data_IF_453795426833
#
_entry.id   IF_453795426833
#
_cell.length_a   1.000
_cell.length_b   1.000
_cell.length_c   1.000
_cell.angle_alpha   90.00
_cell.angle_beta   90.00
_cell.angle_gamma   90.00
#
_symmetry.space_group_name_H-M   'P 1'
#
loop_
_entity.id
_entity.type
_entity.pdbx_description
1 polymer ?
#
# COMPACT_ATOMS: atom_id res chain seq x y z
N UNK A 1 -27.95 -31.06 4.34
CA UNK A 1 -27.15 -29.98 3.91
C UNK A 1 -25.81 -30.32 3.89
N UNK A 2 -25.60 -29.76 3.10
CA UNK A 2 -23.26 -29.37 2.65
C UNK A 2 -23.15 -28.67 3.93
N UNK A 3 -22.16 -28.04 4.37
CA UNK A 3 -21.63 -27.70 4.97
C UNK A 3 -21.16 -26.56 4.34
N UNK A 4 -21.39 -25.31 4.85
CA UNK A 4 -20.32 -23.78 4.35
C UNK A 4 -19.23 -24.15 4.36
N UNK A 5 -18.33 -23.96 3.71
CA UNK A 5 -16.75 -23.45 3.57
C UNK A 5 -16.72 -22.08 3.12
N UNK A 6 -15.75 -21.88 4.73
CA UNK A 6 -15.20 -20.49 3.45
C UNK A 6 -13.87 -20.54 3.06
N UNK A 7 -13.85 -19.74 2.25
CA UNK A 7 -12.77 -19.78 0.79
C UNK A 7 -12.16 -18.39 0.92
N UNK A 8 -10.75 -18.60 1.22
CA UNK A 8 -10.25 -16.92 1.01
C UNK A 8 -9.64 -16.80 -0.43
N UNK A 9 -10.59 -15.65 -0.71
CA UNK A 9 -10.41 -14.74 -1.74
C UNK A 9 -8.88 -14.39 -2.25
N UNK A 10 -8.34 -14.79 -3.48
CA UNK A 10 -7.09 -14.77 -3.69
C UNK A 10 -7.24 -13.67 -5.25
N UNK A 11 -6.06 -13.12 -5.36
CA UNK A 11 -6.24 -12.60 -6.91
C UNK A 11 -4.64 -13.49 -7.78
N UNK A 12 -5.38 -13.84 -8.72
CA UNK A 12 -4.66 -14.85 -9.55
C UNK A 12 -3.26 -14.22 -10.44
N UNK A 13 -2.68 -13.65 -9.28
CA UNK A 13 -1.02 -13.06 -10.20
C UNK A 13 -0.33 -14.46 -10.37
N UNK A 14 0.09 -13.99 -11.83
CA UNK A 14 0.76 -15.09 -12.37
C UNK A 14 2.05 -15.31 -11.62
N UNK A 15 3.37 -16.16 -12.17
CA UNK A 15 5.05 -16.27 -11.47
C UNK A 15 5.13 -15.20 -10.83
N UNK A 16 4.93 -14.40 -9.84
CA UNK A 16 5.42 -13.46 -9.02
C UNK A 16 6.86 -14.30 -8.20
N UNK A 17 8.03 -12.99 -8.37
CA UNK A 17 8.95 -13.12 -8.18
C UNK A 17 8.84 -13.16 -6.49
N UNK A 18 10.38 -12.56 -6.17
CA UNK A 18 10.00 -12.76 -4.43
C UNK A 18 9.46 -11.62 -3.55
N UNK A 19 8.47 -11.71 -2.65
CA UNK A 19 7.82 -11.36 -1.86
C UNK A 19 6.12 -11.33 -2.73
N UNK A 20 5.83 -12.25 -3.73
CA UNK A 20 4.73 -12.35 -4.34
C UNK A 20 3.25 -12.45 -3.70
N UNK A 21 3.48 -13.12 -2.46
CA UNK A 21 2.16 -13.46 -1.48
C UNK A 21 2.22 -11.55 -1.13
N UNK A 22 2.38 -11.16 -1.04
CA UNK A 22 2.94 -9.43 -0.06
C UNK A 22 2.33 -8.83 -1.27
N UNK A 23 2.61 -8.57 -2.32
CA UNK A 23 2.36 -8.21 -3.78
C UNK A 23 0.87 -8.69 -4.23
N UNK A 24 0.22 -9.95 -3.97
CA UNK A 24 -0.98 -10.23 -3.86
C UNK A 24 -1.87 -9.12 -3.00
N UNK A 25 -1.20 -9.87 -1.43
CA UNK A 25 -2.28 -9.24 -0.50
C UNK A 25 -2.24 -6.99 -0.47
N UNK A 26 -1.54 -6.65 -1.02
CA UNK A 26 -1.33 -5.49 -1.21
C UNK A 26 -2.15 -4.64 -2.28
N UNK A 27 -2.39 -5.66 -3.70
CA UNK A 27 -2.99 -5.26 -4.61
C UNK A 27 -4.63 -5.59 -4.25
N UNK A 28 -4.63 -7.01 -3.40
CA UNK A 28 -6.61 -7.28 -2.69
C UNK A 28 -6.59 -5.88 -2.17
N UNK A 29 -5.96 -5.56 -0.89
CA UNK A 29 -6.16 -4.79 0.06
C UNK A 29 -6.69 -3.03 -0.78
N UNK A 30 -5.80 -2.86 -2.11
CA UNK A 30 -6.06 -1.80 -2.47
C UNK A 30 -7.02 -1.68 -3.37
N UNK A 31 -7.46 -2.83 -3.81
CA UNK A 31 -8.61 -2.95 -4.57
C UNK A 31 -10.01 -2.36 -4.04
N UNK A 32 -9.73 -3.74 -2.52
CA UNK A 32 -11.19 -3.57 -1.67
C UNK A 32 -10.91 -1.63 -1.49
N UNK A 33 -10.19 -1.19 -1.06
CA UNK A 33 -9.87 -0.07 -0.69
C UNK A 33 -10.48 1.47 -1.92
N UNK A 34 -10.50 1.03 -3.51
CA UNK A 34 -11.19 1.47 -4.20
C UNK A 34 -12.66 0.66 -4.29
N UNK A 35 -12.90 0.06 -4.13
CA UNK A 35 -14.34 -0.63 -3.76
C UNK A 35 -15.48 0.34 -2.84
N UNK A 36 -14.45 0.33 -1.80
CA UNK A 36 -15.18 1.55 -1.04
C UNK A 36 -14.93 2.73 -0.82
N UNK A 37 -13.91 3.55 -1.91
CA UNK A 37 -14.68 4.76 -2.05
C UNK A 37 -15.46 5.26 -3.53
N UNK A 38 -15.91 3.78 -4.29
CA UNK A 38 -17.00 3.69 -5.07
C UNK A 38 -18.06 3.89 -4.15
N UNK A 39 -18.94 2.73 -3.69
CA UNK A 39 -19.82 3.02 -2.57
C UNK A 39 -19.95 3.58 -1.55
N UNK A 40 -18.98 4.66 -1.18
CA UNK A 40 -19.09 6.09 -0.80
C UNK A 40 -19.72 6.96 -1.70
N UNK A 41 -18.89 7.04 -2.94
CA UNK A 41 -18.93 8.07 -3.83
C UNK A 41 -20.88 7.90 -4.30
N UNK A 42 -20.90 6.76 -4.75
CA UNK A 42 -22.63 6.38 -4.77
C UNK A 42 -23.63 6.30 -3.89
N UNK A 43 -23.33 7.39 -2.90
CA UNK A 43 -24.04 7.63 -1.83
C UNK A 43 -24.91 6.29 -0.90
N UNK A 44 -24.17 5.09 -1.23
CA UNK A 44 -24.95 4.12 -0.75
C UNK A 44 -24.59 3.95 0.74
N UNK A 45 -23.82 4.37 1.03
CA UNK A 45 -23.76 4.43 2.89
C UNK A 45 -24.40 5.93 3.28
N UNK A 46 -24.79 5.61 4.59
CA UNK A 46 -25.14 6.72 5.61
C UNK A 46 -23.54 8.22 5.59
N UNK A 47 -23.82 9.53 5.69
CA UNK A 47 -22.55 9.96 6.10
C UNK A 47 -21.50 9.49 6.92
N UNK A 48 -21.87 8.86 8.08
CA UNK A 48 -21.37 8.73 8.76
C UNK A 48 -20.41 6.85 8.48
N UNK A 49 -21.23 6.54 7.63
CA UNK A 49 -20.67 4.88 7.24
C UNK A 49 -19.41 5.03 6.37
N UNK A 50 -19.97 6.38 5.83
CA UNK A 50 -19.11 6.48 4.41
C UNK A 50 -17.88 6.85 5.07
N UNK A 51 -17.66 8.07 5.90
CA UNK A 51 -16.64 8.39 6.82
C UNK A 51 -15.86 7.26 7.39
N UNK A 52 -16.45 6.41 7.54
CA UNK A 52 -15.41 4.92 8.58
C UNK A 52 -14.68 4.58 7.21
N UNK A 53 -15.21 4.02 6.20
CA UNK A 53 -15.46 3.11 5.75
C UNK A 53 -14.27 4.12 4.84
N UNK A 54 -13.93 5.46 4.65
CA UNK A 54 -12.71 6.07 3.43
C UNK A 54 -11.63 6.01 4.37
N UNK A 55 -11.83 6.33 5.78
CA UNK A 55 -11.07 6.12 6.99
C UNK A 55 -9.80 4.73 6.88
N UNK A 56 -11.42 3.67 7.03
CA UNK A 56 -10.69 2.43 6.83
C UNK A 56 -9.68 2.22 5.82
N UNK A 57 -9.94 2.62 4.58
CA UNK A 57 -10.18 2.41 3.40
C UNK A 57 -8.36 2.54 3.25
N UNK A 58 -8.20 3.92 3.25
CA UNK A 58 -7.30 5.13 3.51
C UNK A 58 -5.70 4.44 4.47
N UNK A 59 -6.73 3.81 5.65
CA UNK A 59 -4.94 3.27 6.83
C UNK A 59 -4.91 2.07 6.05
N UNK A 60 -5.94 0.99 5.19
CA UNK A 60 -5.50 -0.11 4.65
C UNK A 60 -4.33 -0.09 3.40
N UNK A 61 -4.74 0.87 2.38
CA UNK A 61 -3.71 1.37 1.57
C UNK A 61 -2.44 2.09 2.05
N UNK A 62 -2.47 2.77 2.99
CA UNK A 62 -1.14 2.97 3.84
C UNK A 62 -0.25 1.73 4.08
N UNK A 63 -1.12 0.77 4.93
CA UNK A 63 -0.36 -0.25 5.12
C UNK A 63 0.38 -1.13 4.38
N UNK A 64 -0.81 -1.64 3.12
CA UNK A 64 -0.29 -2.24 2.13
C UNK A 64 0.95 -1.71 1.77
N UNK A 65 0.89 -0.57 1.03
CA UNK A 65 2.37 0.63 0.61
C UNK A 65 3.29 0.17 1.35
N UNK A 66 2.88 0.62 2.91
CA UNK A 66 4.45 0.20 3.64
C UNK A 66 5.18 -1.13 3.87
N UNK A 67 3.89 -2.14 3.85
CA UNK A 67 4.60 -3.53 3.61
C UNK A 67 5.04 -3.49 2.32
N UNK A 68 4.97 -3.22 1.13
CA UNK A 68 5.48 -3.66 0.11
C UNK A 68 6.49 -3.06 -0.26
N UNK A 69 6.71 -1.96 0.45
CA UNK A 69 8.28 -0.92 0.44
C UNK A 69 9.26 -1.76 1.33
N UNK A 70 8.78 -2.00 2.77
CA UNK A 70 9.47 -3.02 3.34
C UNK A 70 10.15 -4.16 2.67
N UNK A 71 9.21 -5.19 1.89
CA UNK A 71 9.72 -6.50 1.56
C UNK A 71 10.35 -5.96 0.37
N UNK A 72 10.39 -5.10 -0.55
CA UNK A 72 11.31 -5.00 -1.73
C UNK A 72 12.93 -4.74 -0.83
N UNK A 73 12.84 -3.32 0.07
CA UNK A 73 13.64 -3.60 0.51
C UNK A 73 14.80 -4.56 1.47
N UNK A 74 14.18 -5.39 2.10
CA UNK A 74 14.15 -6.81 2.32
C UNK A 74 14.72 -7.29 1.11
N UNK A 75 13.98 -7.90 -0.05
CA UNK A 75 14.69 -8.41 -1.53
C UNK A 75 15.53 -7.89 -2.36
N UNK A 76 16.10 -6.59 -1.69
CA UNK A 76 16.97 -5.64 -2.75
C UNK A 76 16.84 -5.81 -4.12
N UNK A 77 15.21 -5.20 -3.85
CA UNK A 77 14.85 -4.64 -4.76
C UNK A 77 14.70 -3.44 -5.01
N UNK A 78 15.55 -2.87 -5.10
CA UNK A 78 16.02 -0.99 -5.29
C UNK A 78 14.45 -0.29 -5.95
N UNK A 79 14.60 -0.34 -7.22
CA UNK A 79 13.89 0.37 -8.21
C UNK A 79 11.93 0.07 -8.04
N UNK A 80 11.95 -1.52 -7.50
CA UNK A 80 10.70 -1.85 -7.10
C UNK A 80 10.02 -1.27 -5.64
N UNK A 81 11.26 -0.53 -5.09
CA UNK A 81 10.86 -0.26 -3.65
C UNK A 81 10.94 1.65 -3.55
N UNK A 82 11.45 2.18 -4.67
CA UNK A 82 11.27 3.44 -5.42
C UNK A 82 9.94 3.72 -6.14
N UNK A 83 9.80 2.87 -6.67
CA UNK A 83 8.19 3.00 -7.57
C UNK A 83 7.04 2.78 -6.28
N UNK A 84 6.98 1.78 -5.23
CA UNK A 84 6.15 1.78 -4.18
C UNK A 84 6.50 3.31 -3.23
N UNK A 85 7.33 4.33 -3.04
CA UNK A 85 7.66 5.26 -2.54
C UNK A 85 6.71 6.23 -2.86
N UNK A 86 7.34 5.97 -4.20
CA UNK A 86 7.03 7.58 -5.38
C UNK A 86 5.25 7.36 -5.56
N UNK A 87 4.92 6.42 -5.90
CA UNK A 87 3.61 6.24 -6.24
C UNK A 87 2.70 5.99 -4.87
N UNK A 88 2.96 5.13 -4.33
CA UNK A 88 1.79 4.60 -2.95
C UNK A 88 2.28 5.67 -1.93
N UNK A 89 2.86 5.45 -1.36
CA UNK A 89 3.56 6.24 0.16
C UNK A 89 3.62 7.63 0.29
N UNK A 90 3.52 8.53 -1.64
CA UNK A 90 3.91 9.76 -1.49
C UNK A 90 2.40 10.29 -1.28
N UNK A 91 1.54 9.04 -2.18
CA UNK A 91 0.20 9.74 -2.16
C UNK A 91 -1.08 9.26 -1.07
N UNK A 92 -0.56 7.81 -0.13
CA UNK A 92 -1.44 7.72 1.08
C UNK A 92 -1.02 8.25 2.10
N UNK A 93 0.38 8.30 2.18
CA UNK A 93 0.80 9.29 3.55
C UNK A 93 1.62 10.09 3.66
N UNK A 94 1.90 11.09 2.58
CA UNK A 94 2.76 12.22 2.68
C UNK A 94 3.61 12.10 2.63
N UNK A 95 4.39 13.20 3.17
CA UNK A 95 5.84 13.53 3.53
C UNK A 95 6.27 12.95 4.42
N UNK A 96 5.26 12.66 5.74
CA UNK A 96 5.95 11.72 7.04
C UNK A 96 5.99 10.13 6.14
N UNK A 97 5.59 10.12 5.84
CA UNK A 97 5.77 8.03 5.29
C UNK A 97 7.12 7.83 4.67
N UNK A 98 7.18 9.03 3.61
CA UNK A 98 8.18 9.19 3.05
C UNK A 98 9.56 9.22 3.50
N UNK A 99 9.51 10.16 4.78
CA UNK A 99 10.48 10.58 6.04
C UNK A 99 10.79 8.79 6.74
N UNK A 100 9.46 8.20 6.69
CA UNK A 100 9.93 7.02 7.39
C UNK A 100 10.53 6.02 6.34
N UNK A 101 10.30 6.13 4.88
CA UNK A 101 11.01 5.20 3.89
C UNK A 101 12.03 5.32 3.49
N UNK A 102 12.22 6.77 4.18
CA UNK A 102 14.06 6.71 3.89
C UNK A 102 14.78 6.59 4.78
N UNK A 103 14.24 6.60 6.17
CA UNK A 103 14.86 6.00 7.16
C UNK A 103 15.19 4.34 7.04
N UNK A 104 14.07 3.60 6.43
CA UNK A 104 14.01 2.17 6.34
C UNK A 104 15.15 1.94 5.41
N UNK A 105 15.53 2.75 4.45
CA UNK A 105 16.45 2.54 3.18
C UNK A 105 17.30 2.74 3.57
N UNK A 106 17.98 3.49 4.98
CA UNK A 106 19.28 4.38 5.54
C UNK A 106 19.58 2.75 6.44
N UNK A 107 18.58 2.17 7.41
CA UNK A 107 18.47 1.57 8.41
C UNK A 107 19.27 0.15 7.27
N UNK A 108 18.91 -0.41 5.92
CA UNK A 108 18.96 -0.87 5.43
C UNK A 108 20.23 -1.24 4.56
N UNK A 109 21.18 0.12 4.41
CA UNK A 109 22.59 0.21 4.04
C UNK A 109 22.10 0.77 2.70
N UNK A 110 21.05 0.69 2.44
CA UNK A 110 20.21 1.35 0.55
C UNK A 110 20.42 2.97 0.32
N UNK A 111 21.62 3.41 0.52
CA UNK A 111 21.70 4.83 0.91
C UNK A 111 21.50 5.79 -0.69
N UNK A 112 21.87 4.86 -2.08
CA UNK A 112 21.07 5.28 -3.04
C UNK A 112 19.46 5.79 -3.41
N UNK A 113 19.26 4.59 -2.60
CA UNK A 113 17.39 4.18 -2.48
C UNK A 113 17.01 5.43 -1.68
N UNK A 114 17.48 5.67 -0.53
CA UNK A 114 17.08 6.92 0.78
C UNK A 114 17.12 8.39 0.34
N UNK A 115 18.04 8.68 -0.74
CA UNK A 115 18.71 10.15 -1.34
C UNK A 115 17.63 9.62 -2.59
N UNK A 116 17.27 8.57 -3.41
CA UNK A 116 16.26 9.18 -4.17
C UNK A 116 14.54 9.34 -3.43
N UNK A 117 14.44 8.88 -2.58
CA UNK A 117 13.18 8.36 -1.37
C UNK A 117 12.71 9.96 -1.73
N UNK A 118 14.08 10.69 -1.03
CA UNK A 118 14.09 11.97 -0.05
C UNK A 118 14.25 13.19 -1.44
N UNK A 119 14.35 13.03 -2.40
CA UNK A 119 14.34 13.74 -3.66
C UNK A 119 12.84 13.57 -4.48
N UNK A 120 11.91 13.02 -3.97
CA UNK A 120 9.99 12.64 -3.84
C UNK A 120 9.64 14.02 -3.68
N UNK A 121 8.41 14.76 -3.97
CA UNK A 121 8.00 15.37 -4.03
C UNK A 121 7.46 15.58 -2.31
N UNK A 122 7.33 16.37 -1.68
CA UNK A 122 6.76 15.87 0.15
C UNK A 122 5.20 17.20 -0.24
N UNK A 123 4.26 16.41 -0.74
CA UNK A 123 3.20 17.35 -0.46
C UNK A 123 2.31 16.75 1.05
N UNK A 124 1.86 17.49 1.66
CA UNK A 124 1.09 17.08 2.92
C UNK A 124 -0.04 16.39 2.50
N UNK A 125 -0.20 15.11 3.13
CA UNK A 125 -1.54 14.38 3.07
C UNK A 125 -2.61 14.78 2.93
N UNK A 126 -3.46 14.73 1.92
CA UNK A 126 -4.60 15.61 1.29
C UNK A 126 -5.74 14.76 2.53
#
# INVERSE_FOLDING_TARGET
GAPLREIAWQLPLGPLSNCGNVVESALRESLMARHLEEVVSSKALSAVEGAKALAAASNARLKAALTLYVQFVKGDEQERALDVAAHLLAVAGGSKQLNNAQTIAERAGMFKLADKVAALPRVPAA
#
